data_IF_518554794933
#
_entry.id   IF_518554794933
#
_cell.length_a   1.000
_cell.length_b   1.000
_cell.length_c   1.000
_cell.angle_alpha   90.00
_cell.angle_beta   90.00
_cell.angle_gamma   90.00
#
_symmetry.space_group_name_H-M   'P 1'
#
loop_
_entity.id
_entity.type
_entity.pdbx_description
1 polymer ?
#
# COMPACT_ATOMS: atom_id res chain seq x y z
N UNK A 1 -2.37 -1.72 6.60
CA UNK A 1 -3.59 -1.43 6.77
C UNK A 1 -4.46 -1.98 7.70
N UNK A 2 -5.41 -1.90 8.05
CA UNK A 2 -5.80 -2.73 9.61
C UNK A 2 -7.20 -2.60 9.09
N UNK A 3 -7.48 -3.68 10.06
CA UNK A 3 -9.34 -4.09 10.25
C UNK A 3 -9.33 -3.75 11.95
N UNK A 4 -10.43 -3.58 11.72
CA UNK A 4 -11.18 -3.26 12.88
C UNK A 4 -12.62 -3.98 13.03
N UNK A 5 -12.99 -4.58 13.77
CA UNK A 5 -14.61 -5.03 14.30
C UNK A 5 -14.80 -5.17 15.72
N UNK A 6 -16.21 -4.86 15.92
CA UNK A 6 -16.39 -4.68 16.83
C UNK A 6 -15.86 -3.10 17.87
N UNK A 7 -15.71 -2.25 16.92
CA UNK A 7 -15.43 -0.58 17.49
C UNK A 7 -16.64 -0.04 18.31
N UNK A 8 -16.44 0.80 19.31
CA UNK A 8 -16.87 1.95 19.90
C UNK A 8 -17.07 2.85 18.91
N UNK A 9 -17.77 3.43 18.45
CA UNK A 9 -17.85 5.01 17.49
C UNK A 9 -17.63 5.99 18.78
N UNK A 10 -17.19 7.05 18.36
CA UNK A 10 -17.17 7.70 19.09
C UNK A 10 -17.88 9.27 18.02
N UNK A 11 -18.02 10.30 18.34
CA UNK A 11 -18.44 11.71 17.60
C UNK A 11 -17.21 11.46 16.26
N UNK A 12 -15.83 11.37 16.73
CA UNK A 12 -14.51 11.67 15.90
C UNK A 12 -13.49 10.40 15.61
N UNK A 13 -13.89 9.43 16.41
CA UNK A 13 -12.76 8.23 16.46
C UNK A 13 -13.78 7.03 16.71
N UNK A 14 -12.80 5.82 17.37
CA UNK A 14 -13.66 4.57 17.95
C UNK A 14 -12.85 4.28 18.86
N UNK A 15 -13.42 3.26 19.67
CA UNK A 15 -12.70 2.91 21.33
C UNK A 15 -12.66 1.29 21.43
N UNK A 16 -11.97 0.72 22.16
CA UNK A 16 -12.33 -1.10 22.17
C UNK A 16 -11.82 -1.65 20.44
N UNK A 17 -12.95 -2.88 20.36
CA UNK A 17 -12.65 -3.72 18.84
C UNK A 17 -11.60 -4.35 19.08
N UNK A 18 -11.59 -5.45 18.01
CA UNK A 18 -10.52 -6.28 18.25
C UNK A 18 -9.90 -6.12 16.27
N UNK A 19 -8.55 -6.06 16.03
CA UNK A 19 -8.11 -5.96 14.96
C UNK A 19 -7.90 -7.55 14.26
N UNK A 20 -8.97 -7.76 13.27
CA UNK A 20 -8.63 -8.98 12.54
C UNK A 20 -7.96 -9.09 11.46
N UNK A 21 -7.05 -8.12 10.85
CA UNK A 21 -6.25 -8.14 10.21
C UNK A 21 -4.90 -6.87 10.18
N UNK A 22 -4.01 -7.45 10.02
CA UNK A 22 -2.68 -6.25 9.64
C UNK A 22 -2.09 -6.40 8.23
N UNK A 23 -1.87 -5.59 7.20
CA UNK A 23 -0.99 -6.04 6.63
C UNK A 23 -0.80 -4.86 5.78
N UNK A 24 0.53 -4.41 4.95
CA UNK A 24 0.95 -4.16 3.83
C UNK A 24 0.51 -3.37 3.18
N UNK A 25 0.84 -2.31 2.30
CA UNK A 25 0.12 -2.06 0.55
C UNK A 25 2.06 -1.73 -0.06
N UNK A 26 2.21 -2.73 -0.91
CA UNK A 26 3.12 -2.70 -2.15
C UNK A 26 3.14 -2.09 -3.31
N UNK A 27 3.86 -1.86 -3.95
CA UNK A 27 3.64 -0.73 -5.25
C UNK A 27 4.05 -2.30 -6.35
N UNK A 28 4.06 -1.67 -7.58
CA UNK A 28 4.48 -1.88 -8.91
C UNK A 28 6.39 -1.80 -8.76
N UNK A 29 7.41 -2.30 -9.17
CA UNK A 29 8.60 -1.74 -8.87
C UNK A 29 9.18 -1.02 -9.81
N UNK A 30 8.33 -0.96 -11.41
CA UNK A 30 9.22 -0.34 -12.69
C UNK A 30 8.03 1.06 -12.19
N UNK A 31 7.25 1.10 -12.23
CA UNK A 31 6.31 2.38 -11.78
C UNK A 31 7.02 3.36 -10.35
N UNK A 32 7.46 2.26 -9.30
CA UNK A 32 8.33 3.03 -8.53
C UNK A 32 9.42 3.73 -8.73
N UNK A 33 10.29 2.97 -9.39
CA UNK A 33 11.23 3.56 -10.43
C UNK A 33 10.91 4.83 -11.43
N UNK A 34 10.15 4.78 -11.75
CA UNK A 34 9.27 6.28 -12.38
C UNK A 34 9.44 7.24 -12.14
N UNK A 35 8.43 7.13 -10.97
CA UNK A 35 8.28 8.39 -9.85
C UNK A 35 9.35 8.68 -8.75
N UNK A 36 10.42 7.65 -8.51
CA UNK A 36 11.25 8.08 -8.00
C UNK A 36 12.70 8.87 -8.66
N UNK A 37 12.35 8.72 -9.87
CA UNK A 37 13.06 9.83 -10.91
C UNK A 37 12.97 11.14 -11.06
N UNK A 38 11.55 11.21 -10.54
CA UNK A 38 10.48 12.83 -10.60
C UNK A 38 11.12 13.60 -9.03
N UNK A 39 10.77 14.64 -9.42
CA UNK A 39 10.88 15.86 -7.86
C UNK A 39 10.01 15.66 -7.04
N UNK A 40 9.93 15.38 -5.85
CA UNK A 40 11.04 16.12 -4.86
C UNK A 40 11.64 14.79 -4.79
N UNK A 41 10.91 13.02 -4.83
CA UNK A 41 11.98 11.40 -5.09
C UNK A 41 13.47 11.92 -5.04
N UNK A 42 13.28 12.18 -6.68
CA UNK A 42 14.68 12.66 -7.33
C UNK A 42 15.99 13.35 -6.10
N UNK A 43 15.24 13.62 -5.18
CA UNK A 43 16.57 14.73 -4.43
C UNK A 43 17.00 13.38 -2.95
N UNK A 44 16.29 12.55 -3.20
CA UNK A 44 16.13 11.91 -1.93
C UNK A 44 17.78 10.69 -2.62
N UNK A 45 18.79 10.88 -1.97
CA UNK A 45 20.02 10.07 -1.59
C UNK A 45 20.02 8.36 -1.01
N UNK A 46 18.95 8.36 0.13
CA UNK A 46 18.72 7.14 0.55
C UNK A 46 18.69 5.64 -0.73
N UNK A 47 19.90 4.65 -0.60
CA UNK A 47 19.46 3.79 -1.37
C UNK A 47 17.86 2.64 -1.36
N UNK A 48 17.04 2.62 -2.57
CA UNK A 48 15.78 1.81 -1.96
C UNK A 48 15.97 0.66 -1.56
N UNK A 49 15.43 0.14 -1.06
CA UNK A 49 15.06 -1.05 -0.71
C UNK A 49 14.07 -1.95 -1.86
N UNK A 50 14.79 -3.01 -3.12
CA UNK A 50 13.97 -3.21 -3.82
C UNK A 50 12.64 -4.56 -3.01
N UNK A 51 11.26 -4.26 -4.30
CA UNK A 51 10.76 -4.75 -3.60
C UNK A 51 11.00 -6.76 -3.23
N UNK A 52 12.23 -7.25 -4.10
CA UNK A 52 12.21 -8.09 -3.64
C UNK A 52 13.46 -8.90 -3.03
N UNK A 53 13.83 -7.35 -2.70
CA UNK A 53 15.10 -7.48 -1.42
C UNK A 53 13.90 -7.04 0.33
N UNK A 54 12.65 -6.80 0.09
CA UNK A 54 12.16 -7.03 1.49
C UNK A 54 11.72 -7.68 2.02
N UNK A 55 11.98 -7.71 3.32
CA UNK A 55 11.79 -9.03 4.02
C UNK A 55 10.41 -9.14 4.90
N UNK A 56 9.64 -8.13 4.53
CA UNK A 56 7.79 -8.32 4.67
C UNK A 56 7.11 -9.32 3.59
N UNK A 57 7.40 -7.99 2.38
CA UNK A 57 6.96 -9.04 0.83
C UNK A 57 7.50 -10.28 0.58
N UNK A 58 6.50 -11.18 0.45
CA UNK A 58 6.20 -12.53 0.34
C UNK A 58 6.13 -13.16 -1.30
N UNK A 59 6.58 -12.34 -2.00
CA UNK A 59 5.98 -12.43 -3.45
C UNK A 59 4.76 -12.91 -3.61
N UNK A 60 3.36 -12.95 -3.30
CA UNK A 60 2.31 -13.23 -2.74
C UNK A 60 1.48 -12.59 -4.13
N UNK A 61 2.03 -11.54 -4.21
CA UNK A 61 1.24 -10.58 -5.26
C UNK A 61 0.16 -9.66 -4.79
N UNK A 62 -0.99 -9.41 -5.36
CA UNK A 62 -2.08 -8.96 -4.59
C UNK A 62 -2.81 -9.65 -2.77
N UNK A 63 -2.36 -10.79 -3.13
CA UNK A 63 -2.92 -11.17 -1.69
C UNK A 63 -2.19 -10.92 -0.64
N UNK A 64 -0.80 -10.66 -0.82
CA UNK A 64 0.36 -9.79 0.00
C UNK A 64 0.24 -8.48 0.33
N UNK A 65 -0.55 -7.92 -0.83
CA UNK A 65 -0.39 -6.46 -0.47
C UNK A 65 -0.13 -5.41 -1.68
N UNK A 66 0.64 -6.41 -2.88
CA UNK A 66 0.82 -5.71 -4.01
C UNK A 66 -0.35 -5.11 -4.62
N UNK A 67 -0.20 -3.82 -4.86
CA UNK A 67 -1.92 -2.93 -5.76
C UNK A 67 -1.68 -2.81 -7.09
N UNK A 68 -2.82 -3.38 -7.28
CA UNK A 68 -3.05 -2.87 -8.93
C UNK A 68 -3.59 -1.36 -9.39
N UNK A 69 -2.04 -0.99 -10.35
CA UNK A 69 -2.00 0.61 -10.21
C UNK A 69 -2.71 1.20 -11.85
N UNK A 70 -3.80 2.23 -12.06
CA UNK A 70 -4.24 2.47 -13.75
C UNK A 70 -4.04 4.36 -13.72
N UNK A 71 -3.24 3.84 -14.16
CA UNK A 71 -2.48 5.98 -14.67
C UNK A 71 -4.23 6.69 -15.15
N UNK A 72 -3.97 7.80 -14.55
CA UNK A 72 -5.13 8.87 -14.63
C UNK A 72 -4.41 9.64 -15.74
N UNK A 73 -3.29 9.85 -16.49
CA UNK A 73 -2.46 10.52 -17.71
C UNK A 73 -1.99 9.58 -18.58
N UNK A 74 -0.94 10.46 -18.69
CA UNK A 74 0.06 9.86 -19.67
C UNK A 74 1.57 9.63 -19.25
N UNK A 75 1.69 10.73 -18.02
CA UNK A 75 2.81 10.52 -17.21
C UNK A 75 2.62 10.02 -15.64
N UNK A 76 4.04 9.35 -14.69
CA UNK A 76 3.43 9.32 -13.52
C UNK A 76 3.32 10.42 -12.61
N UNK A 77 3.37 12.06 -13.03
CA UNK A 77 2.68 13.14 -12.26
C UNK A 77 1.71 13.25 -12.69
N UNK A 78 0.73 12.57 -13.33
CA UNK A 78 -0.52 13.13 -13.65
C UNK A 78 -1.30 11.83 -12.24
N UNK A 79 0.01 10.66 -11.68
CA UNK A 79 -1.27 10.17 -10.95
C UNK A 79 -1.82 8.75 -11.39
N UNK A 80 -1.72 8.04 -10.15
CA UNK A 80 -2.55 6.63 -10.54
C UNK A 80 -4.24 6.56 -9.52
N UNK A 81 -4.67 5.46 -9.86
CA UNK A 81 -5.53 5.07 -9.18
C UNK A 81 -5.36 3.80 -9.18
N UNK A 82 -4.96 3.21 -7.32
CA UNK A 82 -4.47 2.25 -6.97
C UNK A 82 -5.85 1.39 -6.72
N UNK A 83 -5.55 -0.05 -6.63
CA UNK A 83 -6.86 -0.70 -5.86
C UNK A 83 -6.18 -2.50 -5.66
N UNK A 84 -7.24 -2.28 -4.67
CA UNK A 84 -7.05 -3.82 -4.01
C UNK A 84 -8.00 -4.17 -3.83
N UNK A 85 -7.89 -5.34 -4.10
CA UNK A 85 -9.21 -6.40 -3.10
C UNK A 85 -8.91 -7.02 -1.89
N UNK A 86 -9.58 -6.94 -0.53
CA UNK A 86 -8.98 -7.81 0.62
C UNK A 86 -10.28 -8.65 1.19
N UNK A 87 -9.90 -9.70 1.17
CA UNK A 87 -11.10 -10.81 2.03
C UNK A 87 -10.18 -11.12 3.65
N UNK A 88 -11.01 -10.50 4.40
CA UNK A 88 -10.37 -10.83 5.93
C UNK A 88 -11.33 -11.85 6.34
N UNK A 89 -10.56 -12.77 7.25
CA UNK A 89 -11.29 -13.34 8.00
C UNK A 89 -11.97 -12.83 9.64
N UNK A 90 -13.19 -12.90 9.44
CA UNK A 90 -13.95 -12.23 10.73
C UNK A 90 -14.51 -13.15 11.59
N UNK A 91 -14.26 -14.35 12.08
CA UNK A 91 -14.31 -15.39 12.94
C UNK A 91 -13.80 -16.54 13.55
#
# INVERSE_FOLDING_TARGET
>A
MRVHTEVTLTDDSYTGGEVIHTGQLFFDPDINEEIQATSPYSANTTKETALADDSIYDDGGASSGLLTLTALGSGVSDGYKATITVGVDSA
#
